data_IF_867932436400
#
_entry.id   IF_867932436400
#
_cell.length_a   1.000
_cell.length_b   1.000
_cell.length_c   1.000
_cell.angle_alpha   90.00
_cell.angle_beta   90.00
_cell.angle_gamma   90.00
#
_symmetry.space_group_name_H-M   'P 1'
#
loop_
_entity.id
_entity.type
_entity.pdbx_description
1 polymer ?
#
# COMPACT_ATOMS: atom_id res chain seq x y z
N UNK A 1 12.04 12.49 6.69
CA UNK A 1 10.17 11.85 7.36
C UNK A 1 10.21 10.93 8.35
N UNK A 2 9.35 10.86 9.23
CA UNK A 2 9.60 10.35 10.49
C UNK A 2 8.05 9.47 10.25
N UNK A 3 8.73 7.71 10.61
CA UNK A 3 8.30 7.01 10.70
C UNK A 3 7.01 7.07 11.62
N UNK A 4 5.52 7.15 11.05
CA UNK A 4 4.48 7.63 11.98
C UNK A 4 3.82 6.43 12.67
N UNK A 5 4.09 5.08 12.15
CA UNK A 5 3.60 4.00 12.73
C UNK A 5 3.71 2.81 11.55
N UNK A 6 4.16 1.56 11.76
CA UNK A 6 4.39 0.30 11.16
C UNK A 6 3.88 -0.51 11.47
N UNK A 7 2.79 -1.60 10.89
CA UNK A 7 1.93 -2.59 10.92
C UNK A 7 2.16 -3.77 10.41
N UNK A 8 2.62 -4.54 11.25
CA UNK A 8 3.07 -6.09 10.35
C UNK A 8 1.50 -7.28 11.07
N UNK A 9 1.47 -7.97 9.97
CA UNK A 9 0.45 -9.38 10.29
C UNK A 9 0.87 -10.39 9.76
N UNK A 10 0.55 -11.29 11.20
CA UNK A 10 0.96 -12.73 10.50
C UNK A 10 0.30 -13.40 9.54
N UNK A 11 -0.90 -13.04 9.10
CA UNK A 11 -1.74 -13.41 7.67
C UNK A 11 -2.14 -12.54 7.28
N UNK A 12 -2.98 -12.46 6.11
CA UNK A 12 -3.90 -11.56 5.45
C UNK A 12 -4.97 -11.00 6.20
N UNK A 13 -5.08 -9.70 6.51
CA UNK A 13 -5.40 -8.90 7.44
C UNK A 13 -5.92 -7.29 6.17
N UNK A 14 -7.69 -6.93 6.63
CA UNK A 14 -7.63 -5.77 6.49
C UNK A 14 -6.75 -5.24 7.28
N UNK A 15 -6.14 -3.32 6.31
CA UNK A 15 -6.09 -2.63 7.00
C UNK A 15 -7.00 -1.48 6.54
N UNK A 16 -8.41 -0.98 7.30
CA UNK A 16 -9.17 0.20 7.12
C UNK A 16 -8.31 1.35 7.42
N UNK A 17 -8.76 2.31 6.72
CA UNK A 17 -8.29 3.84 7.01
C UNK A 17 -9.73 4.83 5.80
N UNK A 18 -10.09 5.65 7.18
CA UNK A 18 -10.50 6.93 6.85
C UNK A 18 -9.73 8.12 6.03
N UNK A 19 -9.32 8.16 4.86
CA UNK A 19 -8.84 9.66 4.48
C UNK A 19 -9.95 10.75 4.09
N UNK A 20 -9.77 11.95 4.78
CA UNK A 20 -10.77 12.98 4.07
C UNK A 20 -9.82 13.47 3.07
N UNK A 21 -10.80 14.36 2.10
CA UNK A 21 -10.73 14.89 0.86
C UNK A 21 -9.39 14.20 -0.08
N UNK A 22 -9.52 12.93 -0.20
CA UNK A 22 -8.63 12.20 -1.36
C UNK A 22 -8.81 12.68 -2.75
N UNK A 23 -8.15 12.68 -3.36
CA UNK A 23 -8.17 13.25 -4.81
C UNK A 23 -7.26 12.21 -6.34
N UNK A 24 -6.71 11.12 -5.49
CA UNK A 24 -6.10 10.23 -6.21
C UNK A 24 -5.64 8.63 -5.29
N UNK A 25 -6.01 7.78 -5.37
CA UNK A 25 -5.05 6.77 -4.74
C UNK A 25 -4.31 5.83 -6.13
N UNK A 26 -2.97 6.02 -5.98
CA UNK A 26 -1.88 4.84 -6.97
C UNK A 26 -0.91 4.10 -6.34
N UNK A 27 -0.92 2.26 -7.31
CA UNK A 27 -0.08 2.10 -6.50
C UNK A 27 1.35 2.19 -8.01
N UNK A 28 2.69 2.16 -7.42
CA UNK A 28 3.36 1.42 -8.17
C UNK A 28 4.10 0.11 -8.59
N UNK A 29 4.45 -0.27 -9.58
CA UNK A 29 4.60 -1.48 -10.08
C UNK A 29 5.81 -1.96 -8.96
N UNK A 30 5.50 -3.31 -8.03
CA UNK A 30 6.45 -4.08 -7.46
C UNK A 30 7.29 -3.95 -7.84
N UNK A 31 8.66 -3.60 -7.15
CA UNK A 31 9.63 -4.10 -7.27
C UNK A 31 10.78 -4.87 -6.30
N UNK A 32 11.12 -5.69 -6.54
CA UNK A 32 12.13 -6.41 -5.98
C UNK A 32 13.37 -5.95 -4.86
N UNK A 33 13.47 -6.32 -3.91
CA UNK A 33 14.96 -5.29 -3.22
C UNK A 33 15.74 -6.76 -2.92
N UNK A 34 16.69 -6.27 -2.18
CA UNK A 34 18.10 -7.17 -2.13
C UNK A 34 18.60 -8.22 -1.08
N UNK A 35 16.88 -8.67 -0.11
CA UNK A 35 16.57 -9.75 0.42
C UNK A 35 16.17 -10.68 0.13
N UNK A 36 15.76 -10.26 -1.59
CA UNK A 36 14.54 -10.90 -2.15
C UNK A 36 13.41 -10.70 -2.17
N UNK A 37 12.58 -10.24 -1.13
CA UNK A 37 11.22 -9.41 -0.68
C UNK A 37 10.85 -8.25 -2.12
N UNK A 38 9.83 -8.25 -2.20
CA UNK A 38 9.16 -7.31 -3.10
C UNK A 38 7.83 -6.50 -2.28
N UNK A 39 8.55 -5.14 -3.06
CA UNK A 39 8.01 -3.77 -2.45
C UNK A 39 6.83 -3.25 -3.42
N UNK A 40 5.78 -2.74 -2.84
CA UNK A 40 4.93 -1.53 -3.96
C UNK A 40 4.82 -0.69 -2.69
N UNK A 41 4.67 0.39 -3.45
CA UNK A 41 4.11 1.89 -2.52
C UNK A 41 2.36 2.14 -3.08
N UNK A 42 1.33 2.51 -2.29
CA UNK A 42 0.56 2.74 -2.64
C UNK A 42 0.36 4.62 -2.08
N UNK A 43 0.01 4.80 -2.98
CA UNK A 43 0.11 6.57 -2.18
C UNK A 43 -1.35 6.97 -2.57
N UNK A 44 -1.72 7.58 -1.28
CA UNK A 44 -3.30 8.33 -1.17
C UNK A 44 -2.59 9.97 -1.16
N UNK A 45 -3.17 10.57 -2.26
CA UNK A 45 -3.05 11.86 -2.44
C UNK A 45 -4.57 12.55 -1.52
N UNK A 46 -4.49 13.75 -1.37
CA UNK A 46 -5.80 14.32 -0.17
C UNK A 46 -5.16 15.49 -0.71
N UNK A 47 -6.17 16.87 -0.17
CA UNK A 47 -6.26 17.94 -0.56
C UNK A 47 -5.20 18.51 1.04
N UNK A 48 -5.45 17.77 1.84
CA UNK A 48 -3.91 17.82 2.96
C UNK A 48 -2.77 17.25 3.39
N UNK A 49 -2.11 16.46 2.26
CA UNK A 49 -0.94 15.83 2.07
C UNK A 49 -1.00 14.21 1.20
N UNK A 50 -0.62 13.82 1.39
CA UNK A 50 -0.20 12.17 0.78
C UNK A 50 0.36 11.18 1.90
N UNK A 51 -0.85 10.29 2.05
CA UNK A 51 -0.26 8.66 3.03
C UNK A 51 0.67 8.23 2.09
N UNK A 52 1.46 7.60 2.18
CA UNK A 52 2.61 6.78 1.57
C UNK A 52 2.11 5.65 2.91
N UNK A 53 2.01 4.51 1.71
CA UNK A 53 2.08 2.77 2.65
C UNK A 53 2.93 1.99 1.62
N UNK A 54 4.06 1.74 2.50
CA UNK A 54 4.85 0.47 1.71
C UNK A 54 4.63 -0.79 2.13
N UNK A 55 4.13 -1.29 1.27
CA UNK A 55 3.54 -2.74 1.12
C UNK A 55 4.88 -3.71 0.76
N UNK A 56 5.11 -4.80 1.76
CA UNK A 56 5.89 -6.22 1.41
C UNK A 56 5.27 -6.91 1.22
N UNK A 57 5.74 -7.93 0.59
CA UNK A 57 5.68 -9.38 0.46
C UNK A 57 6.83 -10.31 0.13
N UNK A 58 6.64 -11.49 0.37
CA UNK A 58 7.50 -12.98 -0.32
C UNK A 58 7.38 -13.19 -2.10
N UNK A 59 5.82 -12.44 -2.42
CA UNK A 59 5.65 -12.69 -3.73
C UNK A 59 5.18 -11.67 -4.13
N UNK A 60 5.45 -10.72 -5.65
CA UNK A 60 4.69 -10.07 -6.32
C UNK A 60 3.40 -10.18 -6.61
N UNK A 61 3.09 -11.66 -6.92
CA UNK A 61 1.80 -11.70 -7.25
C UNK A 61 0.59 -11.64 -5.95
N UNK A 62 1.07 -11.55 -4.90
CA UNK A 62 0.23 -10.69 -3.62
C UNK A 62 -0.25 -9.20 -3.64
N UNK A 63 1.09 -8.22 -4.24
CA UNK A 63 0.71 -7.29 -4.35
C UNK A 63 -0.01 -6.87 -5.75
N UNK A 64 -0.33 -7.56 -6.26
CA UNK A 64 -1.71 -6.96 -7.43
C UNK A 64 -2.73 -6.67 -6.56
N UNK A 65 -3.49 -6.01 -7.40
CA UNK A 65 -4.94 -4.75 -6.89
C UNK A 65 -5.77 -5.49 -8.08
N UNK A 66 -6.40 -6.02 -7.50
CA UNK A 66 -7.90 -7.18 -8.04
C UNK A 66 -8.68 -5.94 -8.08
N UNK A 67 -9.64 -5.21 -9.30
CA UNK A 67 -10.49 -4.77 -9.13
C UNK A 67 -11.30 -5.44 -8.15
N UNK A 68 -11.96 -5.08 -7.25
CA UNK A 68 -13.21 -5.66 -7.00
C UNK A 68 -14.29 -5.04 -7.70
N UNK A 69 -14.81 -5.53 -8.50
CA UNK A 69 -16.24 -5.19 -9.54
C UNK A 69 -17.08 -4.46 -8.22
N UNK A 70 -17.28 -3.06 -8.41
CA UNK A 70 -18.69 -2.68 -7.90
C UNK A 70 -19.72 -2.79 -8.62
N UNK A 71 -20.43 -4.11 -8.54
CA UNK A 71 -21.46 -4.22 -8.67
C UNK A 71 -22.65 -3.42 -8.45
#
# INVERSE_FOLDING_TARGET
>A
MKTVAAISFRDNHSISMDVDAVSRIELTAPIRLEDGSWCCEMLIRSSHGTVALQLLADDPAKLNVQSQGLE
#
